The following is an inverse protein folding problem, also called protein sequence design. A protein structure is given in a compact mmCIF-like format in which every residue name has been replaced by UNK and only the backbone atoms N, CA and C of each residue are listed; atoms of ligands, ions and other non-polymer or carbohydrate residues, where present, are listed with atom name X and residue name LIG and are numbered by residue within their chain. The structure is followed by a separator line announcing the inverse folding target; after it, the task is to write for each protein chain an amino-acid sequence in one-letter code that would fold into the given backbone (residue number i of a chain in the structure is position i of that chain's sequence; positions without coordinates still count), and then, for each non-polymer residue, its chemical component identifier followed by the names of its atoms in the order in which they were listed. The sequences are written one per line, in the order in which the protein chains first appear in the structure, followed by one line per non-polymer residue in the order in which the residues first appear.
data_IF_590043366963
#
_entry.id   IF_590043366963
#
_cell.length_a   1.000
_cell.length_b   1.000
_cell.length_c   1.000
_cell.angle_alpha   90.00
_cell.angle_beta   90.00
_cell.angle_gamma   90.00
#
_symmetry.space_group_name_H-M   'P 1'
#
loop_
_entity.id
_entity.type
_entity.pdbx_description
1 polymer ?
#
# COMPACT_ATOMS: atom_id res chain seq x y z
N UNK A 1 17.04 -10.94 2.60
CA UNK A 1 17.18 -9.54 2.09
C UNK A 1 16.04 -9.81 1.46
N UNK A 2 15.40 -10.95 0.73
CA UNK A 2 13.92 -11.07 0.05
C UNK A 2 12.63 -10.25 0.77
N UNK A 3 12.85 -11.00 2.23
CA UNK A 3 11.80 -10.50 3.27
C UNK A 3 12.07 -8.81 3.68
N UNK A 4 12.74 -8.36 3.60
CA UNK A 4 13.32 -7.21 4.31
C UNK A 4 12.42 -6.10 3.07
N UNK A 5 12.53 -6.01 1.54
CA UNK A 5 12.07 -5.86 0.28
C UNK A 5 10.45 -5.86 0.21
N UNK A 6 10.12 -7.10 0.88
CA UNK A 6 8.53 -6.74 0.81
C UNK A 6 7.98 -6.23 2.27
N UNK A 7 8.50 -6.04 3.24
CA UNK A 7 8.46 -4.72 4.27
C UNK A 7 8.57 -3.42 3.49
N UNK A 8 9.97 -2.88 2.62
CA UNK A 8 9.69 -1.72 1.85
C UNK A 8 8.76 -1.48 1.24
N UNK A 9 8.75 -2.59 0.12
CA UNK A 9 7.52 -2.64 -0.59
C UNK A 9 6.03 -1.98 -0.34
N UNK A 10 5.73 -2.57 0.94
CA UNK A 10 4.46 -2.52 1.49
C UNK A 10 4.48 -1.70 1.63
N UNK A 11 5.65 -0.87 3.02
CA UNK A 11 5.36 0.74 2.88
C UNK A 11 5.43 1.79 2.12
N UNK A 12 6.29 1.27 0.58
CA UNK A 12 5.93 2.55 -0.25
C UNK A 12 4.61 2.13 -0.70
N UNK A 13 4.20 1.03 -0.90
CA UNK A 13 2.67 1.04 -1.60
C UNK A 13 2.00 1.76 -0.99
N UNK A 14 1.73 1.46 0.37
CA UNK A 14 1.12 2.10 1.31
C UNK A 14 0.66 3.29 1.49
N UNK A 15 2.01 4.08 1.35
CA UNK A 15 2.23 5.76 1.50
C UNK A 15 2.15 5.94 -0.27
N UNK A 16 1.97 5.44 -0.83
CA UNK A 16 1.22 5.52 -2.41
C UNK A 16 -0.15 5.77 -2.46
N UNK A 17 -1.03 4.84 -1.85
CA UNK A 17 -2.14 4.63 -1.78
C UNK A 17 -2.48 5.96 -0.54
N UNK A 18 -2.11 6.14 0.30
CA UNK A 18 -2.91 7.89 1.03
C UNK A 18 -2.48 9.02 0.13
N UNK A 19 -1.20 8.63 -0.92
CA UNK A 19 -1.43 10.32 -1.31
C UNK A 19 -2.31 10.42 -2.01
N UNK A 20 -2.77 9.20 -3.38
CA UNK A 20 -3.61 8.93 -3.88
C UNK A 20 -5.39 8.81 -3.74
N UNK A 21 -5.42 8.38 -2.41
CA UNK A 21 -6.92 8.52 -1.97
C UNK A 21 -6.76 10.45 -1.40
N UNK A 22 -6.20 10.92 -1.01
CA UNK A 22 -5.84 12.92 -0.95
C UNK A 22 -6.33 13.32 -2.11
N UNK A 23 -5.37 12.72 -3.48
CA UNK A 23 -5.81 13.25 -4.65
C UNK A 23 -7.15 12.80 -5.37
N UNK A 24 -7.75 11.85 -5.39
CA UNK A 24 -8.58 11.47 -5.79
C UNK A 24 -10.05 11.83 -4.78
N UNK A 25 -10.16 12.45 -3.36
CA UNK A 25 -10.82 13.61 -3.04
C UNK A 25 -11.05 14.79 -3.87
N UNK A 26 -10.12 15.33 -4.39
CA UNK A 26 -9.81 16.77 -5.18
C UNK A 26 -10.19 16.46 -6.57
N UNK A 27 -10.40 15.78 -6.90
CA UNK A 27 -11.01 15.52 -8.30
C UNK A 27 -10.60 13.86 -9.27
N UNK A 28 -9.80 13.47 -9.33
CA UNK A 28 -9.29 12.31 -10.26
C UNK A 28 -10.09 10.94 -9.14
N UNK A 29 -11.38 10.53 -9.80
CA UNK A 29 -11.72 9.53 -8.66
C UNK A 29 -11.44 8.06 -8.88
N UNK A 30 -10.84 7.84 -9.80
CA UNK A 30 -9.97 7.03 -10.48
C UNK A 30 -8.85 6.82 -9.36
N UNK A 31 -8.06 7.77 -8.95
CA UNK A 31 -7.32 8.22 -7.78
C UNK A 31 -7.51 7.51 -6.54
N UNK A 32 -9.00 7.89 -6.40
CA UNK A 32 -9.00 7.59 -5.19
C UNK A 32 -9.53 6.05 -4.95
N UNK A 33 -9.98 5.65 -5.85
CA UNK A 33 -10.19 4.16 -6.17
C UNK A 33 -8.92 3.02 -6.31
N UNK A 34 -8.05 3.64 -6.90
CA UNK A 34 -6.54 3.44 -6.71
C UNK A 34 -5.82 3.39 -5.60
N UNK A 35 -5.84 4.46 -4.91
CA UNK A 35 -5.54 4.61 -3.71
C UNK A 35 -5.83 4.11 -2.14
N UNK A 36 -7.22 3.20 -2.59
CA UNK A 36 -7.54 2.20 -1.38
C UNK A 36 -7.51 0.72 -1.78
N UNK A 37 -7.11 0.90 -3.03
CA UNK A 37 -6.76 -0.87 -3.87
C UNK A 37 -5.15 -0.67 -3.23
N UNK A 38 -4.28 0.59 -3.35
CA UNK A 38 -3.14 0.28 -2.80
C UNK A 38 -2.78 0.09 -0.99
N UNK A 39 -3.72 0.99 -0.29
CA UNK A 39 -4.00 0.57 0.57
C UNK A 39 -3.56 -0.84 1.49
N UNK A 40 -4.81 -1.83 0.65
CA UNK A 40 -5.31 -3.21 1.08
C UNK A 40 -4.14 -3.89 0.54
N UNK A 41 -3.76 -3.73 -0.89
CA UNK A 41 -2.30 -4.56 -0.87
C UNK A 41 -1.36 -4.12 -0.12
N UNK A 42 -0.85 -2.81 0.15
CA UNK A 42 0.29 -2.71 1.35
C UNK A 42 0.30 -3.49 2.58
N UNK A 43 -1.37 -3.46 3.14
CA UNK A 43 -1.68 -4.05 4.28
C UNK A 43 -1.41 -5.27 4.53
N UNK A 44 -1.83 -6.20 3.11
CA UNK A 44 -1.33 -7.76 2.91
C UNK A 44 -0.23 -8.09 2.53
N UNK A 45 0.26 -7.08 2.18
CA UNK A 45 2.58 -7.21 1.75
C UNK A 45 3.18 -7.61 3.66
N UNK A 46 2.48 -6.45 4.07
CA UNK A 46 3.02 -6.24 5.76
C UNK A 46 2.31 -7.38 6.20
N UNK A 47 1.40 -7.61 6.36
CA UNK A 47 0.90 -8.37 7.30
C UNK A 47 1.58 -9.99 7.17
N UNK A 48 1.90 -10.33 5.74
CA UNK A 48 2.43 -11.55 5.21
C UNK A 48 3.85 -11.50 5.50
N UNK A 49 4.64 -10.35 5.08
CA UNK A 49 5.54 -10.31 5.45
C UNK A 49 5.71 -10.74 7.25
N UNK A 50 5.49 -9.89 7.98
CA UNK A 50 5.24 -10.48 9.19
C UNK A 50 5.45 -11.59 9.78
N UNK A 51 3.84 -12.12 8.86
CA UNK A 51 3.98 -13.36 9.18
C UNK A 51 4.66 -14.67 8.81
N UNK A 52 4.90 -14.29 7.89
CA UNK A 52 6.72 -14.79 7.42
C UNK A 52 8.00 -14.58 8.26
N UNK A 53 7.83 -13.93 9.11
CA UNK A 53 9.07 -13.86 10.11
C UNK A 53 8.99 -14.02 11.26
N UNK A 54 7.84 -14.94 11.75
CA UNK A 54 7.02 -15.37 12.86
C UNK A 54 7.69 -16.95 12.37
#
# INVERSE_FOLDING_TARGET
MEKIIYIVLGIVIFIKGIFWIKTGKTGVKTNYILGVAAIVVGILMLGFAIVSFM
#
